data_IF_466984442827
#
_entry.id   IF_466984442827
#
_cell.length_a   1.000
_cell.length_b   1.000
_cell.length_c   1.000
_cell.angle_alpha   90.00
_cell.angle_beta   90.00
_cell.angle_gamma   90.00
#
_symmetry.space_group_name_H-M   'P 1'
#
loop_
_entity.id
_entity.type
_entity.pdbx_description
1 polymer ?
#
# COMPACT_ATOMS: atom_id res chain seq x y z
N UNK A 1 52.36 -5.06 18.74
CA UNK A 1 51.25 -6.05 17.85
C UNK A 1 50.01 -6.02 18.68
N UNK A 2 49.42 -6.00 19.45
CA UNK A 2 47.56 -5.54 19.94
C UNK A 2 47.01 -4.81 19.03
N UNK A 3 47.48 -3.08 18.83
CA UNK A 3 47.24 -2.25 18.13
C UNK A 3 46.87 -3.18 16.41
N UNK A 4 47.13 -3.29 15.89
CA UNK A 4 47.60 -3.99 14.83
C UNK A 4 46.37 -5.02 14.59
N UNK A 5 45.61 -5.70 15.73
CA UNK A 5 44.87 -6.51 15.33
C UNK A 5 43.47 -5.68 15.68
N UNK A 6 43.30 -5.04 16.82
CA UNK A 6 42.59 -3.55 16.87
C UNK A 6 41.64 -3.31 15.79
N UNK A 7 43.24 -2.85 14.90
CA UNK A 7 42.50 -1.74 13.46
C UNK A 7 41.99 -2.97 12.22
N UNK A 8 42.29 -3.97 12.29
CA UNK A 8 41.86 -4.93 11.55
C UNK A 8 40.20 -5.24 11.76
N UNK A 9 40.28 -5.46 13.50
CA UNK A 9 38.57 -6.11 13.62
C UNK A 9 37.58 -4.75 13.51
N UNK A 10 37.87 -3.66 13.42
CA UNK A 10 37.73 -2.33 13.49
C UNK A 10 36.82 -2.37 12.25
N UNK A 11 37.38 -2.47 11.06
CA UNK A 11 37.78 -2.55 9.87
C UNK A 11 36.70 -3.49 9.46
N UNK A 12 36.52 -3.88 9.96
CA UNK A 12 35.50 -5.20 8.89
C UNK A 12 34.00 -4.94 9.82
N UNK A 13 33.86 -4.71 10.70
CA UNK A 13 32.61 -3.92 11.54
C UNK A 13 32.34 -3.11 10.57
N UNK A 14 32.93 -1.96 9.96
CA UNK A 14 32.25 -1.41 9.29
C UNK A 14 32.14 -0.99 7.94
N UNK A 15 32.40 -2.57 7.53
CA UNK A 15 32.30 -2.93 6.10
C UNK A 15 31.04 -3.54 6.05
N UNK A 16 30.46 -4.69 7.42
CA UNK A 16 29.51 -5.24 7.64
C UNK A 16 28.16 -4.54 7.41
N UNK A 17 28.76 -3.22 8.54
CA UNK A 17 27.40 -1.98 8.55
C UNK A 17 26.96 -1.43 7.42
N UNK A 18 27.76 -1.58 6.27
CA UNK A 18 26.98 -1.25 5.13
C UNK A 18 26.15 -1.89 4.30
N UNK A 19 26.34 -2.89 4.57
CA UNK A 19 25.74 -4.05 3.89
C UNK A 19 24.34 -4.48 4.46
N UNK A 20 23.72 -3.36 5.13
CA UNK A 20 22.17 -3.95 5.98
C UNK A 20 21.10 -2.76 5.15
N UNK A 21 21.76 -1.85 4.06
CA UNK A 21 21.10 -0.77 3.68
C UNK A 21 19.92 -1.38 2.83
N UNK A 22 18.93 -2.00 2.81
CA UNK A 22 18.00 -2.31 1.91
C UNK A 22 17.05 -1.10 1.48
N UNK A 23 16.56 -0.69 0.17
CA UNK A 23 15.73 -0.23 -0.33
C UNK A 23 14.53 -0.82 -0.47
N UNK A 24 13.47 -0.45 0.26
CA UNK A 24 12.36 -1.04 0.37
C UNK A 24 11.25 0.15 -0.08
N UNK A 25 9.91 -0.13 -1.00
CA UNK A 25 8.75 0.61 -1.06
C UNK A 25 7.57 0.07 0.24
N UNK A 26 7.39 0.73 1.00
CA UNK A 26 6.27 0.47 1.83
C UNK A 26 4.84 1.11 1.84
N UNK A 27 3.77 0.78 1.86
CA UNK A 27 2.82 1.20 1.91
C UNK A 27 2.30 2.19 3.03
N UNK A 28 1.92 3.51 2.31
CA UNK A 28 1.25 4.56 3.74
C UNK A 28 0.27 4.15 3.93
N UNK A 29 -0.40 3.53 3.30
CA UNK A 29 -1.91 3.26 3.84
C UNK A 29 -2.56 2.14 2.90
N UNK A 30 -3.11 1.35 3.56
CA UNK A 30 -4.29 0.12 2.94
C UNK A 30 -5.57 0.39 2.93
N UNK A 31 -6.39 -0.39 1.81
CA UNK A 31 -8.17 -0.15 2.41
C UNK A 31 -8.60 -0.92 3.58
N UNK A 32 -9.25 -1.00 3.51
CA UNK A 32 -10.41 -1.94 4.46
C UNK A 32 -10.56 -2.78 3.38
N UNK A 33 -10.29 -4.36 3.89
CA UNK A 33 -10.78 -5.49 3.07
C UNK A 33 -12.07 -5.80 2.74
N UNK A 34 -12.64 -5.68 1.67
CA UNK A 34 -13.70 -6.25 1.30
C UNK A 34 -14.27 -7.67 1.74
N UNK A 35 -15.95 -7.54 2.02
CA UNK A 35 -16.18 -8.49 2.98
C UNK A 35 -16.42 -9.97 2.20
N UNK A 36 -16.33 -10.15 0.79
CA UNK A 36 -16.66 -11.02 -0.25
C UNK A 36 -15.10 -11.90 -0.01
N UNK A 37 -15.04 -13.22 0.11
CA UNK A 37 -14.12 -14.14 0.48
C UNK A 37 -13.31 -14.11 -0.81
N UNK A 38 -12.32 -14.85 -1.20
CA UNK A 38 -11.38 -15.30 -2.14
C UNK A 38 -10.79 -14.11 -2.91
N UNK A 39 -10.81 -14.37 -4.45
CA UNK A 39 -10.57 -13.03 -5.40
C UNK A 39 -11.50 -12.53 -5.62
N UNK A 40 -12.30 -11.71 -4.83
CA UNK A 40 -13.11 -10.60 -5.40
C UNK A 40 -12.48 -9.30 -5.58
N UNK A 41 -11.48 -8.96 -4.99
CA UNK A 41 -11.05 -7.14 -5.40
C UNK A 41 -10.63 -7.25 -6.69
N UNK A 42 -10.92 -6.76 -7.26
CA UNK A 42 -10.43 -6.24 -9.05
C UNK A 42 -9.70 -4.80 -8.97
N UNK A 43 -10.60 -3.75 -9.71
CA UNK A 43 -10.25 -2.90 -10.00
C UNK A 43 -10.23 -1.51 -9.40
N UNK A 44 -9.57 -0.61 -9.17
CA UNK A 44 -9.35 0.82 -8.48
C UNK A 44 -10.04 1.81 -9.38
N UNK A 45 -10.65 2.85 -8.86
CA UNK A 45 -10.50 4.27 -9.83
C UNK A 45 -10.21 5.62 -8.63
N UNK A 46 -9.31 6.36 -9.11
CA UNK A 46 -9.44 7.23 -8.12
C UNK A 46 -10.29 8.60 -8.58
N UNK A 47 -10.73 9.54 -7.78
CA UNK A 47 -11.67 10.22 -7.91
C UNK A 47 -10.61 11.61 -6.84
N UNK A 48 -10.14 12.54 -8.21
CA UNK A 48 -9.52 13.39 -7.22
C UNK A 48 -9.96 14.56 -6.97
N UNK A 49 -10.05 15.17 -5.98
CA UNK A 49 -10.62 16.23 -5.62
C UNK A 49 -9.34 17.57 -5.54
N UNK A 50 -9.73 18.68 -6.60
CA UNK A 50 -8.63 19.66 -7.18
C UNK A 50 -8.53 20.58 -6.26
N UNK A 51 -9.65 21.16 -5.23
CA UNK A 51 -9.72 21.72 -4.76
C UNK A 51 -9.17 21.48 -2.86
N UNK A 52 -9.32 20.40 -2.52
CA UNK A 52 -8.49 19.82 -1.70
C UNK A 52 -7.81 18.04 -1.64
N UNK A 53 -7.19 17.80 -2.46
CA UNK A 53 -6.30 17.00 -3.11
C UNK A 53 -6.75 15.41 -1.65
N UNK A 54 -6.28 15.84 0.16
CA UNK A 54 -6.36 15.22 0.67
C UNK A 54 -7.72 14.36 1.15
N UNK A 55 -8.55 15.28 0.33
CA UNK A 55 -10.23 14.64 0.58
C UNK A 55 -10.60 14.03 -1.06
N UNK A 56 -9.83 13.51 -1.88
CA UNK A 56 -9.76 12.83 -2.57
C UNK A 56 -10.52 11.04 -2.13
N UNK A 57 -11.04 10.31 -2.90
CA UNK A 57 -11.13 9.26 -2.74
C UNK A 57 -11.19 8.08 -3.42
N UNK A 58 -11.52 7.24 -3.29
CA UNK A 58 -11.19 5.86 -4.83
C UNK A 58 -12.71 4.84 -4.63
N UNK A 59 -12.64 4.70 -5.59
CA UNK A 59 -13.39 3.30 -6.12
C UNK A 59 -12.59 2.03 -5.86
N UNK A 60 -12.69 0.95 -5.21
CA UNK A 60 -12.76 -0.54 -5.87
C UNK A 60 -14.16 -1.47 -5.51
N UNK A 61 -13.69 -2.06 -7.06
CA UNK A 61 -14.90 -3.15 -7.39
C UNK A 61 -14.13 -4.34 -6.53
N UNK A 62 -15.92 -5.34 -6.13
CA UNK A 62 -15.92 -6.36 -6.24
C UNK A 62 -16.52 -7.02 -7.44
N UNK A 63 -16.12 -8.06 -7.73
CA UNK A 63 -16.41 -8.89 -9.11
C UNK A 63 -17.75 -9.54 -8.86
N UNK A 64 -18.14 -9.82 -7.65
CA UNK A 64 -19.44 -10.78 -6.95
C UNK A 64 -20.97 -10.24 -6.71
N UNK A 65 -20.20 -8.53 -5.89
CA UNK A 65 -21.18 -7.67 -5.05
C UNK A 65 -20.97 -6.28 -5.31
N UNK A 66 -19.89 -5.98 -6.07
CA UNK A 66 -20.33 -4.30 -6.18
C UNK A 66 -18.99 -3.40 -6.09
N UNK A 67 -19.82 -1.76 -6.03
CA UNK A 67 -18.17 -1.27 -5.65
C UNK A 67 -18.36 -0.63 -4.09
N UNK A 68 -17.11 -0.28 -3.60
CA UNK A 68 -17.03 0.05 -2.55
C UNK A 68 -16.25 1.65 -2.93
N UNK A 69 -16.59 2.55 -1.76
CA UNK A 69 -15.99 4.00 -1.91
C UNK A 69 -14.95 4.29 -0.96
N UNK A 70 -13.40 4.57 -0.56
CA UNK A 70 -12.59 4.73 0.28
C UNK A 70 -12.20 6.06 -0.14
N UNK A 71 -11.51 6.34 1.24
CA UNK A 71 -11.17 7.55 1.42
C UNK A 71 -9.35 7.38 0.88
N UNK A 72 -8.23 8.39 1.21
CA UNK A 72 -7.22 8.35 0.95
C UNK A 72 -6.20 7.37 2.01
N UNK A 73 -7.36 7.24 3.03
CA UNK A 73 -6.82 6.70 4.49
C UNK A 73 -6.98 4.98 4.10
N UNK A 74 -7.99 4.31 3.07
CA UNK A 74 -8.57 3.32 3.12
C UNK A 74 -9.36 2.93 4.08
N UNK A 75 -10.07 3.69 4.44
CA UNK A 75 -11.22 3.51 5.51
C UNK A 75 -12.27 3.86 4.34
N UNK A 76 -13.22 2.37 4.48
CA UNK A 76 -14.88 2.57 3.62
C UNK A 76 -15.62 3.67 4.33
N UNK A 77 -15.95 4.10 3.24
CA UNK A 77 -16.66 5.43 3.31
C UNK A 77 -18.45 5.33 2.69
N UNK A 78 -18.58 4.26 1.34
CA UNK A 78 -19.83 3.59 1.41
C UNK A 78 -19.76 2.29 0.75
N UNK A 79 -20.59 1.26 0.49
CA UNK A 79 -20.72 0.30 -0.58
C UNK A 79 -21.96 0.33 -1.36
N UNK A 80 -22.35 -0.14 -2.48
CA UNK A 80 -22.91 0.08 -3.76
C UNK A 80 -23.08 -1.21 -4.07
N UNK A 81 -24.37 -2.41 -3.43
CA UNK A 81 -24.56 -3.68 -4.18
C UNK A 81 -25.06 -3.43 -5.51
N UNK A 82 -24.70 -2.91 -6.65
CA UNK A 82 -24.40 -3.27 -7.85
C UNK A 82 -24.57 -4.75 -8.58
N UNK A 83 -24.30 -5.84 -7.89
CA UNK A 83 -23.73 -6.96 -8.63
C UNK A 83 -22.23 -7.32 -8.95
N UNK A 84 -22.59 -8.18 -9.89
CA UNK A 84 -20.69 -8.21 -10.52
C UNK A 84 -20.82 -7.37 -11.42
N UNK A 85 -19.35 -6.63 -10.79
CA UNK A 85 -18.70 -5.31 -11.47
C UNK A 85 -17.35 -5.71 -12.18
N UNK A 86 -16.81 -5.45 -13.17
CA UNK A 86 -15.28 -6.07 -13.17
C UNK A 86 -14.56 -5.15 -13.51
N UNK A 87 -14.89 -3.53 -14.16
CA UNK A 87 -14.05 -2.34 -14.19
C UNK A 87 -15.03 -1.29 -13.62
N UNK A 88 -14.15 -0.75 -13.39
CA UNK A 88 -14.62 1.21 -12.93
C UNK A 88 -13.40 2.17 -13.62
N UNK A 89 -14.40 3.00 -13.96
CA UNK A 89 -13.37 4.14 -14.78
C UNK A 89 -14.29 5.29 -14.47
N UNK A 90 -13.05 6.53 -13.92
CA UNK A 90 -12.96 8.02 -14.09
C UNK A 90 -13.04 9.01 -14.64
#
# INVERSE_FOLDING_TARGET
MNKIYLSFFVLTLLVNSSCSQETGVFALAESEPIETSGDAADDPALIINFKNPRSSLFFGTDKTAGVYLYDLKGVKQSFSPLGAINNIDV
#
